data_IF_500177815792
#
_entry.id   IF_500177815792
#
_cell.length_a   1.000
_cell.length_b   1.000
_cell.length_c   1.000
_cell.angle_alpha   90.00
_cell.angle_beta   90.00
_cell.angle_gamma   90.00
#
_symmetry.space_group_name_H-M   'P 1'
#
loop_
_entity.id
_entity.type
_entity.pdbx_description
1 polymer ?
#
# COMPACT_ATOMS: atom_id res chain seq x y z
N UNK A 1 11.66 15.41 24.17
CA UNK A 1 11.16 13.81 24.36
C UNK A 1 9.76 13.59 23.29
N UNK A 2 10.20 12.51 22.97
CA UNK A 2 9.63 11.61 21.63
C UNK A 2 7.83 11.82 21.45
N UNK A 3 7.10 12.47 20.97
CA UNK A 3 5.83 12.44 20.97
C UNK A 3 5.41 11.18 20.12
N UNK A 4 4.25 10.35 21.28
CA UNK A 4 4.17 9.38 20.77
C UNK A 4 1.97 9.16 20.94
N UNK A 5 1.65 9.05 19.77
CA UNK A 5 0.19 8.53 19.50
C UNK A 5 -0.25 7.50 20.35
N UNK A 6 -1.19 7.40 21.04
CA UNK A 6 -1.18 6.18 22.12
C UNK A 6 -2.21 5.52 21.28
N UNK A 7 -2.38 4.32 21.72
CA UNK A 7 -3.36 3.34 21.21
C UNK A 7 -4.75 3.82 21.69
N UNK A 8 -5.80 4.10 20.41
CA UNK A 8 -7.31 4.63 21.10
C UNK A 8 -8.24 3.89 21.34
N UNK A 9 -7.93 2.31 20.09
CA UNK A 9 -8.94 1.50 20.25
C UNK A 9 -8.41 -0.11 20.86
N UNK A 10 -7.13 -0.36 21.71
CA UNK A 10 -6.84 -1.01 22.09
C UNK A 10 -7.38 -2.15 23.51
N UNK A 11 -8.00 -3.02 23.40
CA UNK A 11 -9.10 -3.41 24.63
C UNK A 11 -10.43 -3.50 23.73
N UNK A 12 -10.38 -2.66 22.79
CA UNK A 12 -12.14 -2.56 22.28
C UNK A 12 -12.16 -3.09 20.95
N UNK A 13 -11.16 -2.69 20.16
CA UNK A 13 -11.45 -3.75 18.64
C UNK A 13 -10.44 -4.59 18.08
N UNK A 14 -9.46 -4.60 19.04
CA UNK A 14 -8.19 -5.66 19.14
C UNK A 14 -8.05 -5.70 20.75
N UNK A 15 -7.14 -6.99 20.88
CA UNK A 15 -6.69 -7.05 22.67
C UNK A 15 -5.61 -6.47 23.05
N UNK A 16 -5.92 -5.51 23.99
CA UNK A 16 -5.10 -4.88 25.04
C UNK A 16 -3.69 -5.72 25.36
N UNK A 17 -3.86 -7.14 25.26
CA UNK A 17 -2.63 -7.63 25.85
C UNK A 17 -1.27 -8.30 24.89
N UNK A 18 -0.75 -7.53 24.70
CA UNK A 18 0.42 -8.21 23.51
C UNK A 18 0.46 -9.04 22.86
N UNK A 19 0.49 -10.75 23.80
CA UNK A 19 0.23 -11.68 23.61
C UNK A 19 -0.97 -12.42 22.82
N UNK A 20 -2.15 -11.99 23.43
CA UNK A 20 -3.04 -12.04 22.79
C UNK A 20 -3.20 -11.59 21.81
N UNK A 21 -3.19 -10.22 21.14
CA UNK A 21 -2.85 -9.20 19.98
C UNK A 21 -2.24 -10.14 18.55
N UNK A 22 -1.01 -10.69 19.44
CA UNK A 22 -0.20 -11.74 18.35
C UNK A 22 -1.11 -13.14 17.97
N UNK A 23 -1.61 -13.38 19.44
CA UNK A 23 -1.69 -14.94 18.67
C UNK A 23 -3.13 -14.84 17.69
N UNK A 24 -3.88 -13.74 18.15
CA UNK A 24 -5.11 -13.49 16.89
C UNK A 24 -5.13 -12.89 16.24
N UNK A 25 -3.97 -12.07 15.72
CA UNK A 25 -3.44 -12.03 14.21
C UNK A 25 -3.04 -12.74 13.45
N UNK A 26 -1.77 -13.92 14.22
CA UNK A 26 -1.46 -14.59 13.57
C UNK A 26 -2.19 -16.03 13.33
N UNK A 27 -3.56 -15.98 14.22
CA UNK A 27 -4.56 -17.17 13.62
C UNK A 27 -5.00 -16.61 12.59
N UNK A 28 -5.71 -15.64 12.20
CA UNK A 28 -6.51 -15.08 10.84
C UNK A 28 -4.86 -14.92 10.13
N UNK A 29 -4.42 -14.82 10.30
CA UNK A 29 -3.31 -14.85 8.86
C UNK A 29 -2.93 -16.27 8.82
N UNK A 30 -2.86 -17.27 9.79
CA UNK A 30 -2.84 -18.77 9.37
C UNK A 30 -4.08 -19.15 8.69
N UNK A 31 -4.84 -18.98 8.64
CA UNK A 31 -5.97 -19.02 8.35
C UNK A 31 -6.32 -19.02 6.59
N UNK A 32 -5.36 -17.96 6.06
CA UNK A 32 -5.56 -17.36 4.72
C UNK A 32 -4.89 -18.55 3.92
N UNK A 33 -4.48 -19.26 3.03
CA UNK A 33 -3.90 -20.14 2.18
C UNK A 33 -2.94 -19.47 2.03
N UNK A 34 -1.87 -19.85 1.86
CA UNK A 34 -0.76 -18.72 1.33
C UNK A 34 -0.97 -19.32 -0.04
N UNK A 35 -1.00 -18.05 -0.64
CA UNK A 35 -1.09 -17.57 -2.29
C UNK A 35 0.20 -17.17 -2.43
N UNK A 36 1.48 -18.18 -3.52
CA UNK A 36 2.12 -17.99 -3.77
C UNK A 36 1.35 -17.04 -5.14
N UNK A 37 2.62 -15.95 -5.45
CA UNK A 37 2.34 -14.48 -5.95
C UNK A 37 3.23 -13.65 -5.78
N UNK A 38 2.97 -12.26 -7.23
CA UNK A 38 3.54 -11.30 -6.83
C UNK A 38 3.13 -9.91 -5.51
N UNK A 39 3.97 -9.50 -4.94
CA UNK A 39 3.94 -8.94 -3.65
C UNK A 39 2.88 -7.32 -4.48
N UNK A 40 1.64 -7.37 -3.49
CA UNK A 40 1.02 -6.00 -4.22
C UNK A 40 2.23 -4.88 -3.36
N UNK A 41 1.86 -3.57 -4.58
CA UNK A 41 1.99 -2.63 -4.56
C UNK A 41 1.28 -1.43 -3.52
N UNK A 42 -0.32 -2.37 -3.60
CA UNK A 42 -0.90 -1.49 -2.61
C UNK A 42 -2.34 -2.42 -2.24
N UNK A 43 -2.95 -2.10 -0.74
CA UNK A 43 -3.82 -3.01 -0.38
C UNK A 43 -4.88 -1.98 0.04
N UNK A 44 -6.04 -2.34 0.54
CA UNK A 44 -7.29 -2.23 0.88
C UNK A 44 -7.69 -3.05 1.30
N UNK A 45 -7.99 -2.94 2.85
CA UNK A 45 -8.45 -3.83 4.05
C UNK A 45 -9.40 -2.70 5.16
N UNK A 46 -10.18 -3.59 5.96
CA UNK A 46 -11.45 -3.00 6.30
C UNK A 46 -10.52 -2.48 7.89
N UNK A 47 -11.54 -1.95 8.53
CA UNK A 47 -11.18 -1.37 9.67
C UNK A 47 -11.64 -1.31 10.93
N UNK A 48 -12.62 -2.17 11.06
CA UNK A 48 -13.95 -2.64 12.22
C UNK A 48 -12.94 -3.80 13.13
N UNK A 49 -13.41 -3.65 14.52
CA UNK A 49 -12.78 -4.58 15.55
C UNK A 49 -12.30 -5.58 14.79
N UNK A 50 -11.45 -6.32 15.16
CA UNK A 50 -10.58 -7.95 14.87
C UNK A 50 -11.64 -8.90 14.97
N UNK A 51 -12.82 -9.10 15.41
CA UNK A 51 -13.75 -9.97 15.51
C UNK A 51 -14.55 -10.36 14.48
N UNK A 52 -14.81 -9.37 13.38
CA UNK A 52 -15.77 -8.95 12.68
C UNK A 52 -15.07 -8.88 11.41
N UNK A 53 -13.57 -7.60 10.94
CA UNK A 53 -12.92 -7.60 10.14
C UNK A 53 -11.97 -8.43 9.89
N UNK A 54 -11.20 -8.89 11.15
CA UNK A 54 -9.73 -9.42 11.10
C UNK A 54 -9.59 -10.44 9.86
N UNK A 55 -10.57 -11.44 9.93
CA UNK A 55 -10.40 -12.34 8.87
C UNK A 55 -9.64 -11.83 7.57
N UNK A 56 -11.17 -11.31 6.83
CA UNK A 56 -10.61 -9.96 6.01
C UNK A 56 -9.47 -9.20 5.52
N UNK A 57 -9.40 -8.33 6.66
CA UNK A 57 -7.98 -8.14 6.97
C UNK A 57 -6.93 -9.06 6.43
N UNK A 58 -6.60 -9.40 7.18
CA UNK A 58 -5.70 -11.09 6.84
C UNK A 58 -5.82 -11.11 5.63
N UNK A 59 -6.81 -11.64 4.99
CA UNK A 59 -6.94 -11.93 3.20
C UNK A 59 -5.91 -11.02 2.57
N UNK A 60 -6.12 -9.37 3.00
CA UNK A 60 -5.01 -8.72 2.04
C UNK A 60 -3.57 -8.87 2.68
N UNK A 61 -2.94 -8.85 4.28
CA UNK A 61 -2.32 -8.49 4.62
C UNK A 61 -1.30 -10.05 4.78
N UNK A 62 -1.40 -11.07 4.24
CA UNK A 62 -0.91 -12.26 3.82
C UNK A 62 -0.24 -12.68 2.64
N UNK A 63 -0.70 -11.32 1.78
CA UNK A 63 -0.06 -11.03 0.49
C UNK A 63 1.46 -10.78 1.13
N UNK A 64 1.78 -10.62 2.04
CA UNK A 64 2.89 -9.62 1.87
C UNK A 64 3.74 -10.35 2.90
N UNK A 65 3.92 -11.52 2.94
CA UNK A 65 4.30 -12.80 3.24
C UNK A 65 6.08 -12.58 2.60
N UNK A 66 5.68 -12.74 1.27
CA UNK A 66 7.15 -12.87 0.31
C UNK A 66 8.30 -11.25 0.51
N UNK A 67 7.12 -10.21 0.98
CA UNK A 67 8.28 -9.07 1.16
C UNK A 67 8.61 -9.11 2.57
N UNK A 68 8.44 -9.70 3.45
CA UNK A 68 8.98 -9.60 4.76
C UNK A 68 10.84 -9.19 4.27
N UNK A 69 11.38 -8.69 4.85
CA UNK A 69 12.60 -7.49 5.08
C UNK A 69 13.06 -6.47 3.86
N UNK A 70 11.95 -6.71 3.17
CA UNK A 70 12.04 -5.36 1.82
C UNK A 70 11.11 -4.37 1.80
N UNK A 71 9.79 -4.63 2.40
CA UNK A 71 8.97 -3.57 2.81
C UNK A 71 9.49 -2.65 4.18
N UNK A 72 9.82 -1.10 4.12
CA UNK A 72 10.79 -0.50 4.91
C UNK A 72 9.61 0.66 5.48
N UNK A 73 8.85 0.93 4.56
CA UNK A 73 7.98 2.03 4.50
C UNK A 73 6.76 1.97 4.36
N UNK A 74 5.54 2.41 4.89
CA UNK A 74 4.05 1.72 4.51
C UNK A 74 3.29 3.70 4.63
N UNK A 75 2.79 4.14 3.60
CA UNK A 75 1.65 4.89 3.22
C UNK A 75 0.41 4.51 3.77
N UNK A 76 -0.12 5.01 5.06
CA UNK A 76 -1.15 4.10 5.76
C UNK A 76 -2.06 5.35 5.42
N UNK A 77 -3.49 5.33 4.78
CA UNK A 77 -4.44 6.26 4.24
C UNK A 77 -5.88 5.93 5.01
N UNK A 78 -6.32 6.62 5.70
CA UNK A 78 -7.69 6.00 6.18
C UNK A 78 -8.57 7.09 6.16
N UNK A 79 -10.35 6.75 6.39
CA UNK A 79 -11.06 8.18 6.63
C UNK A 79 -10.92 8.65 7.81
N UNK A 80 -11.51 10.03 8.03
CA UNK A 80 -11.91 10.37 9.10
C UNK A 80 -13.17 10.29 9.76
N UNK A 81 -13.34 10.03 11.13
CA UNK A 81 -14.10 9.49 11.46
C UNK A 81 -14.74 10.30 12.97
N UNK A 82 -13.39 11.06 13.78
CA UNK A 82 -13.99 11.80 14.20
C UNK A 82 -13.70 13.38 14.63
N UNK A 83 -12.29 13.93 14.06
CA UNK A 83 -12.71 15.40 13.78
C UNK A 83 -12.51 15.58 12.15
N UNK A 84 -13.70 16.30 12.06
CA UNK A 84 -13.99 16.41 10.47
C UNK A 84 -12.53 16.95 9.60
N UNK A 85 -12.07 17.17 8.99
CA UNK A 85 -11.17 18.08 7.72
C UNK A 85 -11.33 18.01 6.31
N UNK A 86 -10.89 18.71 5.71
CA UNK A 86 -10.78 19.30 4.21
C UNK A 86 -9.38 18.74 4.08
N UNK A 87 -8.97 17.99 3.03
CA UNK A 87 -7.82 17.24 2.88
C UNK A 87 -7.22 16.31 3.26
N UNK A 88 -5.72 16.06 3.43
CA UNK A 88 -5.48 15.06 4.06
C UNK A 88 -4.19 15.54 5.66
N UNK A 89 -4.72 14.59 6.36
CA UNK A 89 -3.83 15.25 7.51
C UNK A 89 -2.65 14.20 7.85
N UNK A 90 -1.70 14.75 8.19
CA UNK A 90 -0.39 13.93 8.80
C UNK A 90 -0.57 14.01 10.30
N UNK A 91 0.19 13.58 11.12
CA UNK A 91 0.72 13.59 12.52
C UNK A 91 1.65 13.95 13.05
N UNK A 92 1.81 15.31 13.77
CA UNK A 92 3.16 15.32 14.48
C UNK A 92 3.76 14.51 15.22
N UNK A 93 3.04 13.25 15.48
CA UNK A 93 3.60 12.64 16.18
C UNK A 93 5.12 11.96 15.95
N UNK A 94 5.73 11.04 16.56
CA UNK A 94 7.37 10.26 16.48
C UNK A 94 6.61 9.28 15.90
N UNK A 95 6.00 8.65 16.24
CA UNK A 95 5.39 7.34 16.72
C UNK A 95 3.81 7.23 17.14
N UNK A 96 3.36 6.02 16.74
CA UNK A 96 2.18 5.49 16.74
C UNK A 96 2.01 4.12 17.78
N UNK A 97 1.61 3.78 18.71
CA UNK A 97 1.55 3.12 19.82
C UNK A 97 0.50 2.08 19.38
N UNK A 98 1.35 0.41 19.75
CA UNK A 98 0.05 -0.72 19.55
C UNK A 98 0.42 -1.29 21.00
N UNK A 99 -0.08 -2.29 21.56
CA UNK A 99 0.31 -3.50 22.15
C UNK A 99 1.36 -4.06 21.80
N UNK A 100 1.75 -4.18 20.77
CA UNK A 100 3.24 -4.61 20.05
C UNK A 100 4.26 -4.01 20.12
N UNK A 101 4.54 -2.69 20.31
CA UNK A 101 5.16 -1.80 20.59
C UNK A 101 5.19 -0.79 19.81
N UNK A 102 6.02 0.70 19.43
CA UNK A 102 5.92 1.61 18.75
C UNK A 102 5.95 1.51 17.36
N UNK A 103 5.53 2.17 16.38
CA UNK A 103 5.56 2.03 14.99
C UNK A 103 6.04 3.55 14.64
N UNK A 104 7.33 3.70 14.38
CA UNK A 104 8.29 4.83 13.80
C UNK A 104 7.50 5.93 12.77
N UNK A 105 7.14 6.96 12.62
CA UNK A 105 6.77 7.81 11.66
C UNK A 105 7.74 8.43 11.12
N UNK A 106 7.84 7.71 9.51
CA UNK A 106 8.53 8.59 8.26
C UNK A 106 8.29 10.22 7.95
N UNK A 107 9.45 10.56 9.39
CA UNK A 107 9.41 11.97 9.08
C UNK A 107 9.88 12.64 7.71
N UNK A 108 11.25 11.72 7.18
CA UNK A 108 11.53 12.64 5.69
C UNK A 108 10.37 12.38 4.72
N UNK A 109 10.04 11.61 4.41
CA UNK A 109 8.44 10.76 3.74
C UNK A 109 7.50 11.97 3.85
N UNK A 110 7.38 12.46 5.31
CA UNK A 110 6.03 13.15 5.85
C UNK A 110 6.46 14.54 5.14
N UNK A 111 7.92 14.82 5.19
CA UNK A 111 8.36 16.60 4.50
C UNK A 111 8.46 16.70 3.32
N UNK A 112 8.39 15.15 2.68
CA UNK A 112 8.14 15.55 1.21
C UNK A 112 7.00 16.15 0.31
N UNK A 113 5.76 15.43 1.21
CA UNK A 113 4.74 16.49 0.91
C UNK A 113 3.55 17.22 1.99
N UNK A 114 4.33 17.80 2.94
CA UNK A 114 4.26 18.73 4.16
C UNK A 114 3.92 20.58 3.03
N UNK A 115 4.20 20.45 2.18
CA UNK A 115 3.88 21.79 1.40
C UNK A 115 2.83 22.17 0.39
N UNK A 116 2.06 20.97 0.16
CA UNK A 116 1.51 20.12 -1.08
C UNK A 116 -0.03 20.96 -0.36
N UNK A 117 -1.01 21.47 -0.99
CA UNK A 117 -1.87 22.28 -0.59
C UNK A 117 -2.90 21.66 0.34
N UNK A 118 -2.77 20.78 -0.03
CA UNK A 118 -3.92 19.75 0.28
C UNK A 118 -3.72 18.90 2.01
N UNK A 119 -2.66 19.16 1.69
CA UNK A 119 -1.73 18.29 2.74
C UNK A 119 -1.28 18.96 4.15
N UNK A 120 -1.75 18.91 5.77
CA UNK A 120 -1.57 19.72 6.81
C UNK A 120 -1.09 18.86 8.04
N UNK A 121 -0.22 19.02 8.82
CA UNK A 121 -0.48 18.63 10.17
C UNK A 121 -1.43 18.45 10.86
N UNK A 122 -2.08 17.95 11.85
CA UNK A 122 -3.22 18.16 12.11
C UNK A 122 -3.35 16.81 13.38
N UNK A 123 -2.93 16.69 14.47
CA UNK A 123 -2.92 15.78 15.52
C UNK A 123 -4.56 15.53 16.00
N UNK A 124 -5.11 16.40 16.43
CA UNK A 124 -6.31 16.30 16.75
C UNK A 124 -7.38 15.25 16.07
N UNK A 125 -7.53 15.38 14.87
CA UNK A 125 -7.75 14.18 13.90
C UNK A 125 -7.49 12.69 14.02
N UNK A 126 -6.09 12.89 14.68
CA UNK A 126 -5.08 11.24 14.69
C UNK A 126 -5.31 10.79 16.23
N UNK A 127 -5.89 11.53 16.79
CA UNK A 127 -5.57 11.31 18.57
C UNK A 127 -6.67 10.29 19.21
N UNK A 128 -7.71 10.21 18.47
CA UNK A 128 -9.09 9.35 18.37
C UNK A 128 -9.42 8.16 17.34
N UNK A 129 -8.52 8.52 16.24
CA UNK A 129 -8.96 7.97 15.19
C UNK A 129 -8.24 6.59 14.76
N UNK A 130 -8.87 5.77 14.74
CA UNK A 130 -9.27 3.99 14.55
C UNK A 130 -8.29 3.52 13.30
N UNK A 131 -8.97 3.92 12.20
CA UNK A 131 -9.13 3.81 10.81
C UNK A 131 -7.39 3.10 10.51
N UNK A 132 -6.81 4.12 10.99
CA UNK A 132 -5.01 4.03 11.03
C UNK A 132 -4.85 2.82 11.93
N UNK A 133 -5.37 2.79 13.24
CA UNK A 133 -4.73 1.79 14.31
C UNK A 133 -4.57 0.71 14.00
N UNK A 134 -5.78 0.17 13.30
CA UNK A 134 -6.35 -1.14 13.13
C UNK A 134 -5.39 -2.01 12.27
N UNK A 135 -4.35 -1.22 11.65
CA UNK A 135 -3.87 -1.81 10.60
C UNK A 135 -2.15 -2.13 10.80
N UNK A 136 -2.01 -1.22 11.91
CA UNK A 136 -0.63 -1.46 12.43
C UNK A 136 -0.28 -2.95 13.23
N UNK A 137 -1.10 -3.67 13.86
CA UNK A 137 -0.64 -4.65 14.13
C UNK A 137 -0.80 -5.84 13.25
N UNK A 138 -1.29 -6.20 12.34
CA UNK A 138 -1.24 -6.77 10.98
C UNK A 138 0.71 -6.60 10.61
N UNK A 139 0.69 -5.40 10.64
CA UNK A 139 1.86 -4.75 9.41
C UNK A 139 3.18 -5.41 10.83
N UNK A 140 3.09 -5.36 11.83
CA UNK A 140 4.49 -5.67 13.32
C UNK A 140 4.18 -7.00 13.04
N UNK A 141 3.20 -7.90 13.09
CA UNK A 141 3.61 -9.17 12.60
C UNK A 141 4.06 -9.89 11.34
N UNK A 142 3.94 -8.77 10.45
CA UNK A 142 4.10 -9.30 9.32
C UNK A 142 5.19 -8.85 8.76
N UNK A 143 6.19 -7.58 8.70
CA UNK A 143 6.73 -6.83 8.68
C UNK A 143 8.14 -6.58 9.65
N UNK A 144 9.41 -6.71 9.15
CA UNK A 144 10.93 -6.68 10.20
C UNK A 144 10.48 -5.22 10.67
N UNK A 145 11.39 -4.40 10.31
CA UNK A 145 11.41 -3.31 10.48
C UNK A 145 10.46 -2.08 9.84
N UNK A 146 9.81 -1.28 9.85
CA UNK A 146 8.95 -0.31 8.85
C UNK A 146 8.85 0.94 9.63
N UNK A 147 8.29 2.32 8.75
CA UNK A 147 8.22 3.37 9.28
C UNK A 147 6.64 3.19 8.96
N UNK A 148 6.37 4.62 9.27
CA UNK A 148 4.62 4.62 8.71
C UNK A 148 4.44 6.26 8.40
N UNK A 149 3.74 6.63 7.15
CA UNK A 149 2.96 7.77 7.13
C UNK A 149 1.89 7.62 7.38
N UNK A 150 1.11 8.28 8.14
CA UNK A 150 0.23 8.07 8.76
C UNK A 150 -0.65 9.16 7.71
N UNK A 151 -1.97 9.05 7.01
CA UNK A 151 -2.80 10.08 6.65
C UNK A 151 -3.99 9.87 6.76
N UNK A 152 -4.77 10.73 7.73
CA UNK A 152 -6.12 10.83 7.66
C UNK A 152 -6.64 11.76 6.73
N UNK A 153 -7.75 11.06 5.98
CA UNK A 153 -8.45 11.26 4.66
C UNK A 153 -9.31 12.04 4.69
N UNK A 154 -9.73 13.61 4.80
CA UNK A 154 -11.49 14.21 4.93
C UNK A 154 -11.80 14.56 3.58
N UNK A 155 -12.50 15.13 3.23
CA UNK A 155 -13.31 15.37 2.08
C UNK A 155 -12.61 16.01 1.04
N UNK A 156 -11.83 15.53 0.12
CA UNK A 156 -10.76 15.75 -0.59
C UNK A 156 -11.09 15.38 -2.36
N UNK A 157 -11.46 15.90 -3.41
CA UNK A 157 -10.85 15.32 -4.34
C UNK A 157 -10.00 13.74 -4.73
N UNK A 158 -10.43 13.29 -5.54
CA UNK A 158 -9.50 11.67 -5.93
C UNK A 158 -7.89 11.89 -6.27
N UNK A 159 -8.24 13.61 -7.21
CA UNK A 159 -7.27 13.89 -8.12
C UNK A 159 -5.94 14.13 -7.18
N UNK A 160 -6.46 14.87 -5.98
CA UNK A 160 -5.39 15.40 -4.83
C UNK A 160 -4.78 14.14 -4.06
N UNK A 161 -5.73 13.45 -3.40
CA UNK A 161 -5.29 12.12 -3.18
C UNK A 161 -3.93 11.13 -3.83
N UNK A 162 -4.04 11.23 -5.13
CA UNK A 162 -3.53 10.76 -6.07
C UNK A 162 -2.20 11.35 -5.82
N UNK A 163 -2.56 12.57 -5.78
CA UNK A 163 -0.58 13.13 -6.38
C UNK A 163 -0.02 13.17 -5.13
N UNK A 164 -0.49 13.08 -4.16
CA UNK A 164 -0.24 12.60 -2.62
C UNK A 164 0.39 11.35 -2.65
N UNK A 165 0.02 9.99 -2.97
CA UNK A 165 0.14 8.95 -3.25
C UNK A 165 1.50 8.97 -4.33
N UNK A 166 1.89 9.78 -5.27
CA UNK A 166 2.39 9.67 -6.33
C UNK A 166 3.89 10.47 -5.94
N UNK A 167 3.82 11.35 -5.01
CA UNK A 167 5.23 11.58 -4.52
C UNK A 167 5.44 10.71 -3.58
N UNK A 168 5.14 10.01 -2.58
CA UNK A 168 5.18 9.44 -1.63
C UNK A 168 5.46 7.65 -2.69
N UNK A 169 5.35 7.42 -3.87
CA UNK A 169 4.83 6.12 -4.53
C UNK A 169 6.31 5.04 -4.38
N UNK A 170 7.56 5.32 -4.06
CA UNK A 170 8.69 4.86 -3.70
C UNK A 170 8.81 4.08 -4.62
N UNK A 171 9.77 2.89 -4.05
CA UNK A 171 10.31 1.59 -4.88
C UNK A 171 9.48 0.52 -4.23
N UNK A 172 9.58 -0.58 -4.46
CA UNK A 172 9.47 -2.23 -3.88
C UNK A 172 9.84 -1.70 -1.77
N UNK A 173 10.53 -1.53 -1.33
CA UNK A 173 10.52 -0.81 -0.08
C UNK A 173 9.31 -0.22 -0.14
N UNK A 174 8.53 0.59 -0.30
CA UNK A 174 6.99 1.18 -0.17
C UNK A 174 6.16 0.28 -0.23
N UNK A 175 4.69 -0.44 0.74
CA UNK A 175 3.64 -0.36 0.63
C UNK A 175 2.55 0.60 0.80
N UNK A 176 1.36 0.85 -0.15
CA UNK A 176 0.57 1.42 0.39
C UNK A 176 -0.66 0.95 0.57
N UNK A 177 -1.11 1.34 2.02
CA UNK A 177 -2.20 0.52 2.46
C UNK A 177 -3.07 1.19 2.83
N UNK A 178 -4.74 1.46 1.68
CA UNK A 178 -6.15 2.15 1.94
C UNK A 178 -6.39 1.81 3.19
N UNK A 179 -7.51 2.14 4.16
CA UNK A 179 -8.54 1.65 4.98
C UNK A 179 -9.51 2.18 4.47
N UNK A 180 -10.73 0.75 4.85
CA UNK A 180 -11.93 1.53 4.45
C UNK A 180 -12.34 0.48 4.65
N UNK A 181 -14.01 0.27 6.06
CA UNK A 181 -14.98 -0.61 5.44
C UNK A 181 -15.77 -0.23 4.27
N UNK A 182 -17.16 -1.05 3.83
CA UNK A 182 -17.91 -1.03 3.05
C UNK A 182 -19.30 -0.51 3.60
N UNK A 183 -20.59 -0.58 2.82
CA UNK A 183 -21.56 -0.67 3.77
C UNK A 183 -22.08 -0.28 4.90
N UNK A 184 -22.92 0.18 5.71
CA UNK A 184 -22.94 0.47 7.01
C UNK A 184 -24.01 0.51 7.32
N UNK A 185 -24.58 -0.63 8.87
CA UNK A 185 -26.06 -0.72 9.30
C UNK A 185 -27.38 -1.07 8.38
N UNK A 186 -26.88 -1.77 7.32
CA UNK A 186 -28.21 -1.87 5.85
C UNK A 186 -28.71 -3.76 6.63
N UNK A 187 -29.82 -4.14 6.60
CA UNK A 187 -30.18 -5.41 5.93
C UNK A 187 -29.20 -6.39 5.46
N UNK A 188 -28.53 -7.43 4.95
CA UNK A 188 -27.88 -8.44 5.17
C UNK A 188 -27.58 -8.83 3.31
N UNK A 189 -28.87 -8.48 2.68
CA UNK A 189 -28.97 -8.38 1.18
C UNK A 189 -29.14 -7.22 0.59
N UNK A 190 -29.46 -6.02 1.18
CA UNK A 190 -29.15 -5.19 0.84
C UNK A 190 -27.71 -4.04 0.46
N UNK A 191 -26.92 -4.88 2.00
CA UNK A 191 -25.91 -4.90 1.78
C UNK A 191 -24.98 -5.50 0.60
N UNK A 192 -25.06 -6.58 0.92
CA UNK A 192 -24.42 -7.17 -0.21
C UNK A 192 -24.95 -6.99 -1.84
N UNK A 193 -25.43 -6.30 -2.11
CA UNK A 193 -26.17 -5.44 -3.44
C UNK A 193 -25.13 -4.45 -3.77
N UNK A 194 -24.88 -3.09 -2.24
CA UNK A 194 -24.06 -2.71 -2.41
C UNK A 194 -22.31 -3.06 -2.42
N UNK A 195 -22.12 -3.46 -1.70
CA UNK A 195 -20.82 -4.05 -1.42
C UNK A 195 -20.44 -4.63 -2.65
N UNK A 196 -21.23 -5.26 -3.52
CA UNK A 196 -20.60 -5.47 -4.75
C UNK A 196 -20.68 -4.79 -5.96
N UNK A 197 -21.37 -3.79 -6.02
CA UNK A 197 -21.26 -2.46 -7.00
C UNK A 197 -19.71 -1.41 -6.41
N UNK A 198 -20.09 -1.35 -5.05
CA UNK A 198 -18.19 -1.08 -5.08
C UNK A 198 -17.20 -1.94 -4.94
N UNK A 199 -17.75 -3.26 -4.88
CA UNK A 199 -16.50 -4.20 -5.45
C UNK A 199 -16.01 -4.09 -6.99
N UNK A 200 -16.91 -3.93 -7.83
CA UNK A 200 -16.78 -3.73 -9.08
C UNK A 200 -16.10 -2.55 -9.49
N UNK A 201 -16.63 -1.34 -8.88
CA UNK A 201 -15.65 0.26 -9.12
C UNK A 201 -14.80 -0.38 -8.51
N UNK A 202 -14.08 -0.92 -7.38
CA UNK A 202 -12.85 -1.44 -7.10
C UNK A 202 -12.07 -1.98 -8.50
N UNK A 203 -12.62 -2.99 -8.72
CA UNK A 203 -11.45 -3.23 -9.94
C UNK A 203 -11.32 -3.19 -11.21
N UNK A 204 -12.68 -2.34 -11.19
CA UNK A 204 -12.47 -1.11 -12.70
C UNK A 204 -11.69 -0.12 -12.76
N UNK A 205 -11.01 0.00 -11.58
CA UNK A 205 -10.50 1.18 -10.89
C UNK A 205 -11.47 2.97 -11.33
N UNK A 206 -12.51 2.51 -11.08
CA UNK A 206 -13.30 3.70 -11.05
C UNK A 206 -13.94 4.40 -9.84
N UNK A 207 -13.34 5.54 -9.41
CA UNK A 207 -13.14 6.14 -8.38
C UNK A 207 -15.04 6.86 -8.23
N UNK A 208 -15.77 6.82 -9.36
CA UNK A 208 -16.74 7.64 -9.45
C UNK A 208 -17.82 6.58 -9.28
N UNK A 209 -17.80 5.52 -9.55
CA UNK A 209 -18.38 4.45 -9.06
C UNK A 209 -19.04 3.80 -7.76
N UNK A 210 -18.11 4.47 -6.67
CA UNK A 210 -18.24 4.28 -4.86
C UNK A 210 -19.41 5.05 -5.03
N UNK A 211 -20.49 4.76 -4.57
CA UNK A 211 -21.20 5.50 -3.84
C UNK A 211 -21.12 5.84 -2.85
N UNK A 212 -21.89 6.83 -2.27
CA UNK A 212 -21.05 7.85 -1.18
C UNK A 212 -22.01 7.07 0.35
N UNK A 213 -22.74 5.62 0.04
CA UNK A 213 -22.92 4.84 1.27
C UNK A 213 -21.78 3.78 1.10
N UNK A 214 -21.44 3.22 0.13
CA UNK A 214 -20.78 2.14 -0.76
C UNK A 214 -18.99 2.01 0.32
N UNK A 215 -18.77 3.19 0.97
CA UNK A 215 -17.49 2.94 1.76
C UNK A 215 -17.17 4.18 2.39
N UNK A 216 -16.64 4.06 4.03
CA UNK A 216 -16.65 4.78 4.65
C UNK A 216 -14.88 5.42 4.32
N UNK A 217 -14.18 4.58 3.72
CA UNK A 217 -13.10 5.16 3.37
C UNK A 217 -13.47 5.67 1.64
N UNK A 218 -14.40 6.10 0.61
CA UNK A 218 -14.39 6.74 -0.23
C UNK A 218 -13.22 7.35 -0.57
N UNK A 219 -13.20 8.43 0.06
CA UNK A 219 -11.88 9.20 -0.54
C UNK A 219 -10.64 9.21 -0.37
N UNK A 220 -9.85 8.50 0.23
CA UNK A 220 -8.69 7.39 0.23
C UNK A 220 -8.85 6.54 -1.01
N UNK A 221 -9.75 5.80 -0.94
CA UNK A 221 -10.19 4.88 -1.97
C UNK A 221 -10.01 5.07 -3.45
N UNK A 222 -10.70 6.22 -3.80
CA UNK A 222 -10.47 7.08 -4.86
C UNK A 222 -9.55 7.65 -5.33
N UNK A 223 -8.66 8.34 -4.58
CA UNK A 223 -7.37 8.36 -4.67
C UNK A 223 -6.34 7.85 -5.40
N UNK A 224 -6.80 6.06 -4.58
CA UNK A 224 -5.68 5.15 -4.89
C UNK A 224 -6.56 4.62 -6.31
N UNK A 225 -7.32 4.51 -6.89
CA UNK A 225 -7.80 3.79 -8.25
C UNK A 225 -7.72 4.73 -8.89
N UNK A 226 -7.74 6.57 -8.61
CA UNK A 226 -7.61 7.09 -9.76
C UNK A 226 -5.96 7.16 -9.95
N UNK A 227 -4.51 6.98 -9.30
CA UNK A 227 -3.26 6.77 -9.11
C UNK A 227 -3.02 5.18 -9.91
N UNK A 228 -3.89 4.23 -9.55
CA UNK A 228 -3.59 2.93 -9.61
C UNK A 228 -4.51 2.89 -11.82
N UNK A 229 -5.21 3.25 -11.84
CA UNK A 229 -5.86 3.85 -13.16
C UNK A 229 -4.33 4.54 -14.16
N UNK A 230 -3.62 5.60 -13.69
CA UNK A 230 -2.81 6.28 -14.28
C UNK A 230 -1.45 5.44 -14.77
N UNK A 231 -1.57 4.36 -13.53
CA UNK A 231 -0.39 3.60 -13.45
C UNK A 231 -0.41 2.36 -14.47
N UNK A 232 -2.06 1.94 -14.91
CA UNK A 232 -2.05 1.31 -15.27
C UNK A 232 -2.25 -0.40 -14.79
N UNK A 233 -2.07 -0.06 -13.29
CA UNK A 233 -2.73 -1.42 -12.15
C UNK A 233 -3.50 -2.39 -12.87
N UNK A 234 -3.64 -3.42 -12.13
CA UNK A 234 -4.96 -4.66 -11.71
C UNK A 234 -5.03 -4.17 -9.87
N UNK A 235 -6.53 -4.60 -10.19
CA UNK A 235 -7.09 -4.33 -8.69
C UNK A 235 -7.67 -5.98 -8.69
N UNK A 236 -7.11 -6.91 -7.69
CA UNK A 236 -7.97 -8.05 -7.46
C UNK A 236 -8.32 -8.02 -5.97
N UNK A 237 -9.99 -8.19 -6.37
CA UNK A 237 -10.84 -9.02 -4.81
C UNK A 237 -10.11 -9.82 -4.37
N UNK A 238 -9.80 -9.85 -2.77
CA UNK A 238 -9.37 -11.12 -2.38
C UNK A 238 -10.07 -11.69 -1.08
N UNK A 239 -11.02 -11.15 -0.56
CA UNK A 239 -12.22 -11.17 0.24
C UNK A 239 -13.40 -10.05 0.11
N UNK A 240 -14.61 -10.81 0.20
CA UNK A 240 -15.76 -9.84 -0.06
C UNK A 240 -16.83 -10.40 1.00
N UNK A 241 -17.39 -9.77 2.46
CA UNK A 241 -17.63 -10.61 3.50
C UNK A 241 -18.80 -9.03 3.87
N UNK A 242 -19.69 -9.63 5.08
CA UNK A 242 -20.07 -8.68 5.68
C UNK A 242 -19.86 -9.14 7.52
N UNK A 243 -20.37 -8.22 8.48
CA UNK A 243 -20.18 -8.73 9.59
C UNK A 243 -21.68 -9.92 9.82
N UNK A 244 -22.52 -10.12 9.73
CA UNK A 244 -23.40 -11.03 9.23
C UNK A 244 -22.87 -12.59 8.91
N UNK A 245 -21.73 -12.58 8.24
CA UNK A 245 -20.72 -13.68 7.84
C UNK A 245 -19.94 -14.02 8.78
N UNK A 246 -19.58 -12.89 10.07
CA UNK A 246 -18.84 -13.44 10.92
C UNK A 246 -18.94 -13.00 12.59
N UNK A 247 -19.03 -11.91 13.39
CA UNK A 247 -19.81 -12.24 14.60
C UNK A 247 -20.69 -11.57 14.55
N UNK A 248 -21.13 -10.95 13.97
CA UNK A 248 -22.64 -9.78 13.56
C UNK A 248 -23.92 -10.53 13.60
N UNK A 249 -25.08 -9.93 14.42
CA UNK A 249 -25.95 -10.19 13.47
C UNK A 249 -26.41 -9.75 12.29
N UNK A 250 -27.58 -10.42 11.38
CA UNK A 250 -27.89 -10.02 10.02
C UNK A 250 -28.63 -9.06 9.34
N UNK A 251 -29.31 -8.53 10.50
CA UNK A 251 -30.89 -7.39 10.58
C UNK A 251 -29.54 -6.09 9.92
N UNK A 252 -28.43 -5.98 11.22
CA UNK A 252 -27.96 -4.55 10.31
C UNK A 252 -26.12 -5.59 10.27
N UNK A 253 -25.68 -5.10 9.35
CA UNK A 253 -24.51 -5.21 8.82
C UNK A 253 -23.55 -4.08 8.97
N UNK A 254 -22.45 -4.30 8.91
CA UNK A 254 -21.26 -3.94 8.01
C UNK A 254 -20.44 -4.70 7.10
N UNK A 255 -20.16 -3.92 5.89
CA UNK A 255 -19.85 -4.59 4.75
C UNK A 255 -18.03 -4.56 5.16
N UNK A 256 -17.33 -5.72 4.36
CA UNK A 256 -15.77 -5.89 4.63
C UNK A 256 -15.09 -6.47 2.91
N UNK A 257 -14.10 -5.60 2.87
CA UNK A 257 -13.63 -6.10 1.56
C UNK A 257 -12.07 -5.79 1.33
N UNK A 258 -11.52 -6.97 1.14
CA UNK A 258 -9.71 -7.03 0.85
C UNK A 258 -9.45 -6.90 -0.76
N UNK A 259 -8.42 -5.52 -0.87
CA UNK A 259 -7.74 -5.93 -2.44
C UNK A 259 -6.95 -6.01 -2.06
N UNK A 260 -5.80 -6.37 -3.34
CA UNK A 260 -4.16 -6.46 -3.91
C UNK A 260 -4.44 -5.15 -5.06
N UNK A 261 -3.42 -4.60 -5.02
CA UNK A 261 -3.10 -3.77 -6.33
C UNK A 261 -1.69 -4.54 -6.81
N UNK A 262 -1.52 -4.55 -8.01
CA UNK A 262 -0.72 -4.90 -8.77
C UNK A 262 0.39 -4.26 -9.83
N UNK A 263 1.17 -3.62 -9.86
CA UNK A 263 1.73 -2.49 -10.81
C UNK A 263 2.18 -3.78 -12.22
N UNK A 264 1.88 -3.33 -13.44
CA UNK A 264 2.01 -4.11 -14.19
C UNK A 264 3.14 -4.35 -14.53
N UNK A 265 3.33 -5.92 -14.39
CA UNK A 265 4.45 -6.39 -15.34
C UNK A 265 5.41 -5.49 -16.33
N UNK A 266 6.93 -5.10 -16.39
CA UNK A 266 7.24 -4.09 -17.39
C UNK A 266 7.44 -5.19 -18.36
N UNK A 267 6.68 -4.79 -19.95
CA UNK A 267 6.74 -5.34 -20.98
C UNK A 267 8.32 -6.06 -20.70
N UNK A 268 8.77 -7.00 -21.94
CA UNK A 268 9.66 -7.59 -22.76
C UNK A 268 10.69 -6.44 -23.40
N UNK A 269 9.73 -5.54 -23.54
CA UNK A 269 10.45 -4.43 -24.43
C UNK A 269 11.18 -2.93 -23.08
N UNK A 270 10.19 -3.68 -22.00
CA UNK A 270 11.09 -2.59 -20.93
C UNK A 270 11.71 -2.92 -19.68
N UNK A 271 12.37 -4.61 -19.93
CA UNK A 271 13.33 -4.65 -19.61
C UNK A 271 14.28 -5.49 -20.24
N UNK A 272 14.60 -4.26 -20.83
CA UNK A 272 15.96 -3.99 -21.27
C UNK A 272 17.07 -3.46 -20.34
N UNK A 273 17.75 -4.09 -19.83
CA UNK A 273 18.92 -3.83 -18.53
C UNK A 273 19.95 -3.56 -19.26
N UNK A 274 20.27 -2.52 -18.84
CA UNK A 274 21.52 -1.81 -19.55
C UNK A 274 22.75 -2.50 -18.46
N UNK A 275 23.47 -3.43 -18.70
CA UNK A 275 24.90 -3.86 -17.83
C UNK A 275 25.92 -2.65 -18.00
N UNK A 276 26.55 -2.11 -17.58
CA UNK A 276 27.49 -1.55 -17.45
C UNK A 276 28.76 -1.92 -17.72
N UNK A 277 29.65 -2.45 -19.11
CA UNK A 277 30.75 -3.40 -18.55
C UNK A 277 31.75 -2.45 -18.44
N UNK A 278 32.31 -2.27 -17.83
CA UNK A 278 33.80 -1.82 -16.83
C UNK A 278 34.73 -2.76 -17.64
N UNK A 279 35.53 -1.78 -18.94
CA UNK A 279 36.56 -2.75 -19.22
C UNK A 279 37.91 -1.98 -18.35
N UNK A 280 38.26 -3.06 -17.66
CA UNK A 280 39.39 -3.20 -17.00
C UNK A 280 40.54 -2.87 -18.01
N UNK A 281 41.88 -1.81 -17.67
CA UNK A 281 43.04 -1.50 -18.51
C UNK A 281 42.85 -0.27 -19.55
N UNK A 282 41.69 0.67 -19.43
CA UNK A 282 41.46 1.91 -20.06
C UNK A 282 42.16 2.65 -18.71
N UNK A 283 43.56 3.88 -19.31
CA UNK A 283 43.91 4.17 -18.67
C UNK A 283 43.25 5.76 -17.89
N UNK A 284 43.29 5.83 -17.03
CA UNK A 284 42.52 7.18 -15.99
C UNK A 284 41.76 8.00 -16.62
N UNK A 285 42.26 8.42 -17.91
CA UNK A 285 42.08 9.39 -18.52
C UNK A 285 40.69 9.35 -19.56
N UNK A 286 40.23 8.47 -19.92
CA UNK A 286 39.02 8.00 -20.96
C UNK A 286 38.39 6.60 -20.19
N UNK A 287 37.18 6.96 -19.38
CA UNK A 287 36.85 5.79 -19.02
C UNK A 287 35.54 6.05 -19.69
N UNK A 288 35.19 5.24 -20.67
CA UNK A 288 34.42 5.10 -21.52
C UNK A 288 33.02 3.60 -20.76
N UNK A 289 31.64 4.14 -20.48
CA UNK A 289 30.71 3.25 -20.23
C UNK A 289 29.75 3.11 -21.42
N UNK A 290 30.23 1.63 -21.81
CA UNK A 290 29.42 1.70 -22.82
C UNK A 290 28.32 0.54 -22.34
N UNK A 291 27.17 1.14 -22.15
CA UNK A 291 25.88 0.14 -22.07
C UNK A 291 25.33 -0.71 -23.22
N UNK A 292 25.44 -1.91 -22.86
CA UNK A 292 24.86 -2.81 -23.44
C UNK A 292 23.67 -3.53 -23.06
N UNK A 293 22.50 -3.97 -23.94
CA UNK A 293 21.03 -3.99 -23.67
C UNK A 293 21.59 -6.34 -23.04
N UNK A 294 21.10 -6.56 -21.81
CA UNK A 294 21.13 -8.01 -21.47
C UNK A 294 21.43 -8.56 -22.75
N UNK A 295 19.95 -8.81 -23.33
CA UNK A 295 19.74 -9.35 -24.83
C UNK A 295 20.69 -9.68 -25.50
N UNK A 296 21.37 -8.68 -26.00
CA UNK A 296 22.35 -8.78 -26.88
C UNK A 296 23.59 -9.77 -26.46
N UNK A 297 23.51 -10.41 -25.27
CA UNK A 297 24.61 -11.72 -25.51
C UNK A 297 24.53 -13.21 -25.54
N UNK A 298 22.89 -13.36 -26.21
CA UNK A 298 22.71 -14.49 -27.15
C UNK A 298 23.36 -14.11 -28.36
N UNK A 299 23.64 -15.14 -29.06
CA UNK A 299 24.40 -14.96 -30.51
C UNK A 299 22.83 -14.57 -31.58
N UNK A 300 22.85 -13.20 -31.82
CA UNK A 300 21.95 -12.33 -32.71
C UNK A 300 22.31 -13.10 -34.44
N UNK A 301 21.56 -13.51 -35.43
CA UNK A 301 22.11 -13.55 -36.80
C UNK A 301 22.52 -12.40 -36.91
N UNK A 302 22.57 -11.37 -36.44
CA UNK A 302 22.58 -9.90 -37.27
C UNK A 302 23.95 -9.12 -36.21
N UNK A 303 25.19 -10.12 -35.92
CA UNK A 303 26.26 -9.61 -35.80
C UNK A 303 27.24 -8.59 -36.15
N UNK A 304 27.17 -8.43 -37.50
CA UNK A 304 27.68 -7.46 -38.35
C UNK A 304 27.68 -5.92 -37.44
N UNK A 305 26.93 -5.35 -36.81
CA UNK A 305 26.87 -3.68 -36.51
C UNK A 305 27.17 -3.65 -35.21
N UNK A 306 27.11 -5.16 -34.44
CA UNK A 306 27.81 -4.90 -32.28
C UNK A 306 28.97 -4.93 -33.06
N UNK A 307 29.59 -5.68 -33.28
CA UNK A 307 31.23 -6.33 -33.97
C UNK A 307 31.87 -5.16 -34.36
N UNK A 308 31.46 -4.59 -35.40
CA UNK A 308 31.92 -3.20 -35.35
C UNK A 308 32.06 -2.17 -35.21
N UNK A 309 31.20 -1.61 -34.20
CA UNK A 309 31.40 -0.45 -32.81
C UNK A 309 32.45 -0.99 -32.03
N UNK A 310 32.67 -2.21 -31.40
CA UNK A 310 33.36 -2.46 -30.22
C UNK A 310 34.79 -2.50 -30.83
N UNK A 311 35.45 -3.12 -32.08
CA UNK A 311 36.35 -3.47 -32.78
C UNK A 311 36.22 -2.18 -33.16
N UNK A 312 35.68 -1.08 -33.72
CA UNK A 312 36.16 0.69 -34.35
C UNK A 312 36.62 1.30 -32.64
N UNK A 313 36.00 1.08 -31.44
CA UNK A 313 36.85 1.22 -30.21
C UNK A 313 37.76 0.73 -29.89
N UNK A 314 38.00 -0.16 -30.11
CA UNK A 314 39.40 -0.81 -29.76
C UNK A 314 40.05 -0.40 -30.44
N UNK A 315 40.21 -0.30 -31.85
CA UNK A 315 41.31 0.30 -33.06
C UNK A 315 41.37 2.09 -32.43
N UNK A 316 40.80 2.85 -31.84
CA UNK A 316 41.46 4.26 -31.94
C UNK A 316 41.93 4.13 -30.72
N UNK A 317 41.94 2.80 -29.76
CA UNK A 317 42.66 3.25 -28.12
C UNK A 317 43.47 2.09 -28.38
N UNK A 318 43.75 1.27 -29.33
CA UNK A 318 45.25 0.20 -29.09
C UNK A 318 45.90 1.29 -30.16
N UNK A 319 46.90 1.99 -29.88
CA UNK A 319 48.39 2.35 -29.85
C UNK A 319 49.03 2.94 -29.04
#
# INVERSE_FOLDING_TARGET
MTAIRDAAVAGRFYPGVASELSAMVQGYLGEVETAEGPVPKALIAPHAGYVYSGQIAASAYARLKPAQGRITRVILLGPCHRVPIQGLALSGADAFRTPLGDVPVDKPAAAAIIDMPQVSVFDPTHELEHSLEVHLPFLQELLDAFSVVPLVVGEVKPESVAEVLEALWGGPETLIVVSSDLSHYLDYDRAREIDRETCRAIENLDPDGIAREGACGRFPVGGLLTLAKRRGMTAETLDLRNSGDTAGPRDKVVGYGSWMFLEKAPSAKAAMTWHNVVIDDIPTEAAFVSLVPSNALEPDPSEEDFGTVTRALLKRHGN
#
